data_IF_433408909104
#
_entry.id   IF_433408909104
#
_cell.length_a   1.000
_cell.length_b   1.000
_cell.length_c   1.000
_cell.angle_alpha   90.00
_cell.angle_beta   90.00
_cell.angle_gamma   90.00
#
_symmetry.space_group_name_H-M   'P 1'
#
loop_
_entity.id
_entity.type
_entity.pdbx_description
1 polymer ?
#
# COMPACT_ATOMS: atom_id res chain seq x y z
N UNK A 1 73.14 -9.27 -6.27
CA UNK A 1 72.35 -10.25 -5.64
C UNK A 1 71.09 -10.43 -6.76
N UNK A 2 71.06 -12.31 -7.05
CA UNK A 2 69.90 -12.23 -8.32
C UNK A 2 68.85 -13.01 -7.68
N UNK A 3 67.35 -12.28 -7.95
CA UNK A 3 66.31 -12.51 -7.81
C UNK A 3 65.73 -13.84 -7.82
N UNK A 4 66.54 -15.08 -7.33
CA UNK A 4 66.44 -16.21 -7.93
C UNK A 4 65.96 -17.28 -6.52
N UNK A 5 66.77 -16.50 -5.29
CA UNK A 5 66.69 -16.92 -3.72
C UNK A 5 66.14 -16.32 -2.90
N UNK A 6 64.89 -15.83 -3.19
CA UNK A 6 63.44 -15.90 -2.18
C UNK A 6 62.48 -16.79 -2.07
N UNK A 7 62.73 -17.77 -2.75
CA UNK A 7 60.96 -18.68 -3.03
C UNK A 7 61.36 -19.85 -2.75
N UNK A 8 62.88 -20.21 -1.82
CA UNK A 8 62.71 -21.56 -1.32
C UNK A 8 62.09 -21.85 0.01
N UNK A 9 61.72 -21.02 0.92
CA UNK A 9 61.35 -21.02 2.57
C UNK A 9 60.27 -20.67 2.37
N UNK A 10 58.96 -20.87 2.18
CA UNK A 10 57.43 -20.90 2.40
C UNK A 10 57.25 -22.39 2.52
N UNK A 11 57.21 -22.43 3.96
CA UNK A 11 56.50 -24.40 4.11
C UNK A 11 55.36 -24.08 4.29
N UNK A 12 54.36 -24.83 3.65
CA UNK A 12 53.23 -24.76 3.74
C UNK A 12 52.42 -25.20 4.65
N UNK A 13 52.13 -24.43 5.85
CA UNK A 13 50.87 -24.71 6.21
C UNK A 13 49.60 -24.52 6.09
N UNK A 14 48.97 -25.40 5.39
CA UNK A 14 47.48 -25.18 5.00
C UNK A 14 46.70 -25.07 6.40
N UNK A 15 46.71 -23.48 6.19
CA UNK A 15 45.05 -23.64 7.27
C UNK A 15 44.01 -24.05 6.09
N UNK A 16 43.45 -25.42 6.88
CA UNK A 16 42.05 -25.49 6.50
C UNK A 16 41.43 -24.64 7.43
N UNK A 17 40.96 -23.61 7.15
CA UNK A 17 39.83 -22.44 7.36
C UNK A 17 38.40 -23.76 6.71
N UNK A 18 37.71 -24.03 7.46
CA UNK A 18 36.47 -24.47 7.19
C UNK A 18 35.79 -23.23 6.18
N UNK A 19 35.84 -23.99 4.76
CA UNK A 19 34.69 -23.14 4.26
C UNK A 19 33.18 -23.46 4.99
N UNK A 20 32.80 -22.47 6.08
CA UNK A 20 31.43 -21.85 6.53
C UNK A 20 30.93 -21.29 4.84
N UNK A 21 30.03 -22.43 4.75
CA UNK A 21 29.31 -21.79 3.28
C UNK A 21 28.57 -20.57 3.58
N UNK A 22 28.87 -19.85 2.37
CA UNK A 22 28.69 -18.48 2.11
C UNK A 22 26.97 -18.43 2.18
N UNK A 23 26.53 -19.75 1.79
CA UNK A 23 24.62 -19.63 2.20
C UNK A 23 23.92 -19.24 3.56
N UNK A 24 24.89 -19.26 4.21
CA UNK A 24 24.48 -19.02 5.80
C UNK A 24 24.37 -17.49 5.77
N UNK A 25 25.30 -16.63 4.91
CA UNK A 25 25.06 -15.26 4.87
C UNK A 25 23.64 -15.06 3.73
N UNK A 26 22.37 -15.31 3.21
CA UNK A 26 21.89 -14.86 2.87
C UNK A 26 20.66 -15.21 2.65
N UNK A 27 20.32 -15.77 4.59
CA UNK A 27 18.98 -15.35 4.90
C UNK A 27 18.31 -14.13 5.06
N UNK A 28 17.68 -14.06 4.05
CA UNK A 28 17.15 -12.18 3.92
C UNK A 28 16.00 -12.96 4.85
N UNK A 29 15.98 -11.49 5.89
CA UNK A 29 15.38 -11.92 7.03
C UNK A 29 14.01 -12.41 6.63
N UNK A 30 12.85 -13.22 7.44
CA UNK A 30 11.30 -12.81 7.00
C UNK A 30 10.84 -11.87 7.40
N UNK A 31 9.83 -11.46 6.23
CA UNK A 31 9.25 -10.13 7.03
C UNK A 31 8.59 -10.52 7.50
N UNK A 32 8.54 -9.46 8.74
CA UNK A 32 7.45 -9.59 9.87
C UNK A 32 5.69 -9.75 8.96
N UNK A 33 5.30 -8.78 8.60
CA UNK A 33 4.22 -8.78 8.09
C UNK A 33 3.88 -8.35 6.41
N UNK A 34 3.43 -9.10 5.77
CA UNK A 34 3.06 -8.57 3.91
C UNK A 34 1.87 -8.86 3.76
N UNK A 35 1.84 -7.57 3.32
CA UNK A 35 0.39 -6.81 2.74
C UNK A 35 0.35 -6.76 1.26
N UNK A 36 -0.95 -6.56 0.45
CA UNK A 36 -0.63 -6.48 -0.83
C UNK A 36 -1.82 -5.32 -0.60
N UNK A 37 -1.50 -4.17 -2.25
CA UNK A 37 -2.17 -2.95 -2.47
C UNK A 37 -2.33 -2.74 -3.49
N UNK A 38 -3.44 -2.90 -3.60
CA UNK A 38 -3.87 -2.34 -4.91
C UNK A 38 -5.12 -1.43 -5.01
N UNK A 39 -5.61 -0.43 -6.51
CA UNK A 39 -6.10 0.59 -6.24
C UNK A 39 -7.20 0.37 -7.79
N UNK A 40 -8.22 1.51 -7.82
CA UNK A 40 -8.71 1.96 -9.14
C UNK A 40 -9.52 0.50 -9.68
N UNK A 41 -10.57 -0.29 -9.39
CA UNK A 41 -10.78 -1.54 -9.78
C UNK A 41 -11.94 -1.30 -10.67
N UNK A 42 -12.39 -0.08 -10.49
CA UNK A 42 -13.64 0.59 -11.79
C UNK A 42 -15.02 -0.59 -11.71
N UNK A 43 -15.20 -1.63 -10.81
CA UNK A 43 -16.53 -2.15 -11.16
C UNK A 43 -18.05 -1.43 -11.68
N UNK A 44 -18.06 -2.45 -12.91
CA UNK A 44 -19.34 -1.64 -13.41
C UNK A 44 -18.61 -0.55 -14.24
N UNK A 45 -17.71 -0.27 -15.01
CA UNK A 45 -16.85 0.89 -15.87
C UNK A 45 -17.90 0.38 -17.23
N UNK A 46 -18.19 0.92 -18.13
CA UNK A 46 -18.46 0.71 -19.10
C UNK A 46 -17.85 0.37 -19.98
N UNK A 47 -18.13 -0.60 -20.84
CA UNK A 47 -16.89 -1.33 -22.50
C UNK A 47 -15.62 -1.44 -21.32
N UNK A 48 -15.40 -2.29 -20.34
CA UNK A 48 -14.32 -2.53 -19.52
C UNK A 48 -14.83 -4.09 -19.63
N UNK A 49 -13.42 -4.74 -18.97
CA UNK A 49 -13.81 -6.49 -18.65
C UNK A 49 -13.61 -6.61 -16.84
N UNK A 50 -14.54 -5.27 -16.33
CA UNK A 50 -14.48 -5.32 -14.76
C UNK A 50 -14.47 -6.52 -13.96
N UNK A 51 -15.52 -7.09 -14.09
CA UNK A 51 -15.58 -8.29 -13.68
C UNK A 51 -14.56 -9.95 -13.55
N UNK A 52 -13.79 -9.44 -14.91
CA UNK A 52 -12.33 -10.07 -15.00
C UNK A 52 -11.22 -10.10 -14.25
N UNK A 53 -11.03 -8.52 -13.70
CA UNK A 53 -9.88 -7.81 -13.77
C UNK A 53 -10.49 -8.23 -12.10
N UNK A 54 -11.60 -8.04 -11.33
CA UNK A 54 -11.77 -8.89 -10.15
C UNK A 54 -11.45 -10.20 -9.94
N UNK A 55 -11.54 -10.72 -10.60
CA UNK A 55 -11.38 -12.50 -10.65
C UNK A 55 -9.56 -12.42 -10.84
N UNK A 56 -9.04 -11.83 -11.82
CA UNK A 56 -7.42 -11.98 -11.81
C UNK A 56 -7.18 -11.04 -10.71
N UNK A 57 -7.52 -10.35 -10.06
CA UNK A 57 -6.92 -9.39 -8.50
C UNK A 57 -7.14 -11.00 -7.51
N UNK A 58 -7.95 -11.45 -7.61
CA UNK A 58 -8.32 -12.57 -6.45
C UNK A 58 -7.56 -13.36 -6.97
N UNK A 59 -7.07 -13.79 -8.27
CA UNK A 59 -6.50 -14.80 -8.37
C UNK A 59 -5.35 -15.24 -8.14
N UNK A 60 -4.49 -13.34 -8.20
CA UNK A 60 -3.08 -13.28 -7.86
C UNK A 60 -3.02 -12.86 -6.52
N UNK A 61 -4.10 -12.16 -5.46
CA UNK A 61 -4.16 -12.64 -3.87
C UNK A 61 -3.77 -14.21 -3.24
N UNK A 62 -4.25 -15.14 -4.19
CA UNK A 62 -4.58 -16.18 -3.64
C UNK A 62 -3.10 -16.84 -4.07
N UNK A 63 -2.45 -16.62 -5.47
CA UNK A 63 -1.23 -17.05 -5.94
C UNK A 63 -0.28 -16.91 -4.70
N UNK A 64 -0.05 -15.33 -4.31
CA UNK A 64 0.71 -14.43 -3.13
C UNK A 64 0.55 -15.25 -2.40
N UNK A 65 -0.69 -15.32 -1.50
CA UNK A 65 -0.94 -16.12 -0.22
C UNK A 65 -0.10 -17.50 0.18
N UNK A 66 -0.49 -18.24 -1.19
CA UNK A 66 0.44 -19.75 -1.30
C UNK A 66 1.46 -19.47 -1.69
N UNK A 67 2.13 -18.48 -2.48
CA UNK A 67 4.02 -18.37 -2.36
C UNK A 67 4.49 -17.95 -1.07
N UNK A 68 3.79 -16.97 -0.65
CA UNK A 68 4.91 -16.25 0.16
C UNK A 68 4.35 -15.83 1.59
N UNK A 69 2.59 -16.18 1.64
CA UNK A 69 2.35 -15.81 2.66
C UNK A 69 1.70 -14.33 2.22
N UNK A 70 0.11 -13.87 2.85
CA UNK A 70 -0.06 -12.73 3.00
C UNK A 70 -1.06 -12.13 3.90
N UNK A 71 -0.67 -11.25 5.17
CA UNK A 71 -1.39 -11.09 6.28
C UNK A 71 -2.78 -10.26 5.86
N UNK A 72 -2.86 -8.89 5.07
CA UNK A 72 -4.13 -8.16 4.73
C UNK A 72 -3.73 -7.78 3.04
N UNK A 73 -4.78 -7.45 2.27
CA UNK A 73 -5.10 -6.53 1.04
C UNK A 73 -5.67 -5.34 1.82
N UNK A 74 -5.23 -4.37 0.53
CA UNK A 74 -5.74 -2.86 0.76
C UNK A 74 -6.12 -2.63 -0.60
N UNK A 75 -6.72 -1.79 -0.59
CA UNK A 75 -7.48 -1.63 -1.80
C UNK A 75 -8.17 -0.19 -1.68
N UNK A 76 -6.94 0.87 -2.52
CA UNK A 76 -6.84 2.00 -2.27
C UNK A 76 -7.83 3.49 -3.30
N UNK A 77 -9.36 2.84 -3.06
CA UNK A 77 -10.58 3.78 -3.54
C UNK A 77 -10.84 3.14 -4.97
N UNK A 78 -12.06 3.63 -5.75
CA UNK A 78 -12.19 3.86 -6.87
C UNK A 78 -12.81 2.19 -7.17
N UNK A 79 -13.51 1.81 -6.02
CA UNK A 79 -13.78 0.21 -5.79
C UNK A 79 -15.01 -0.03 -7.46
N UNK A 80 -16.03 1.03 -7.12
CA UNK A 80 -16.72 1.00 -8.27
C UNK A 80 -16.64 2.19 -8.95
N UNK A 81 -17.51 2.19 -10.39
CA UNK A 81 -17.56 2.89 -11.33
C UNK A 81 -19.05 3.78 -11.23
N UNK A 82 -18.66 4.76 -10.27
CA UNK A 82 -20.19 5.63 -9.83
C UNK A 82 -21.48 5.26 -9.21
N UNK A 83 -21.78 4.46 -9.68
CA UNK A 83 -23.01 3.78 -9.85
C UNK A 83 -22.81 2.93 -8.47
N UNK A 84 -23.83 3.60 -7.13
CA UNK A 84 -23.59 2.60 -5.86
C UNK A 84 -24.46 0.93 -6.00
N UNK A 85 -25.01 0.66 -7.20
CA UNK A 85 -25.99 -0.81 -7.72
C UNK A 85 -24.80 -1.37 -7.63
N UNK A 86 -23.81 -1.32 -7.78
CA UNK A 86 -22.51 -2.21 -7.60
C UNK A 86 -22.27 -2.21 -6.41
N UNK A 87 -22.22 -1.71 -5.62
CA UNK A 87 -21.10 -2.02 -3.88
C UNK A 87 -21.32 -3.55 -3.24
N UNK A 88 -22.88 -3.96 -3.30
CA UNK A 88 -22.80 -5.30 -3.29
C UNK A 88 -22.02 -6.34 -3.72
N UNK A 89 -21.87 -6.07 -5.17
CA UNK A 89 -21.01 -7.00 -5.81
C UNK A 89 -19.47 -7.13 -5.71
N UNK A 90 -18.86 -6.21 -5.70
CA UNK A 90 -17.32 -5.37 -4.59
C UNK A 90 -17.41 -6.22 -3.48
N UNK A 91 -18.27 -5.89 -2.84
CA UNK A 91 -18.30 -6.55 -0.96
C UNK A 91 -18.19 -7.75 -1.67
N UNK A 92 -18.62 -8.86 -2.37
CA UNK A 92 -18.65 -9.79 -2.78
C UNK A 92 -17.20 -10.30 -3.05
N UNK A 93 -17.02 -9.40 -4.38
CA UNK A 93 -16.09 -9.91 -4.65
C UNK A 93 -14.55 -10.05 -3.56
N UNK A 94 -14.89 -8.87 -2.91
CA UNK A 94 -13.73 -8.57 -1.99
C UNK A 94 -13.94 -9.75 -0.67
N UNK A 95 -14.83 -10.09 -0.35
CA UNK A 95 -14.89 -11.52 0.23
C UNK A 95 -14.10 -12.90 0.01
N UNK A 96 -14.21 -12.93 -0.85
CA UNK A 96 -12.78 -13.86 -1.81
C UNK A 96 -11.78 -13.88 -1.09
N UNK A 97 -11.33 -12.58 -1.50
CA UNK A 97 -9.91 -12.32 -0.79
C UNK A 97 -9.21 -13.54 0.36
N UNK A 98 -7.98 -13.79 0.26
CA UNK A 98 -7.45 -15.28 1.05
C UNK A 98 -6.53 -14.07 2.51
N UNK A 99 -7.01 -13.18 2.34
CA UNK A 99 -6.76 -12.68 4.09
C UNK A 99 -7.54 -11.20 4.14
N UNK A 100 -7.66 -10.60 5.28
CA UNK A 100 -8.73 -9.67 5.64
C UNK A 100 -8.34 -8.58 4.40
N UNK A 101 -9.33 -7.96 3.93
CA UNK A 101 -9.04 -6.43 2.82
C UNK A 101 -10.26 -5.75 3.18
N UNK A 102 -9.46 -4.81 3.28
CA UNK A 102 -9.27 -3.44 4.12
C UNK A 102 -9.59 -2.35 2.59
N UNK A 103 -10.42 -1.39 2.34
CA UNK A 103 -10.74 -0.82 1.51
C UNK A 103 -11.06 0.84 2.03
N UNK A 104 -10.39 2.12 1.37
CA UNK A 104 -10.38 3.30 1.50
C UNK A 104 -11.67 3.69 0.07
N UNK A 105 -12.60 4.63 0.43
CA UNK A 105 -13.14 5.26 -0.33
C UNK A 105 -12.52 6.37 -1.48
N UNK A 106 -12.71 6.05 -3.16
CA UNK A 106 -12.13 6.88 -4.18
C UNK A 106 -13.41 7.87 -4.32
N UNK A 107 -13.35 9.07 -5.62
CA UNK A 107 -13.95 9.49 -6.21
C UNK A 107 -15.02 8.86 -7.07
N UNK A 108 -14.94 7.92 -7.16
CA UNK A 108 -16.03 7.02 -8.00
C UNK A 108 -16.88 6.14 -6.68
N UNK A 109 -16.36 6.20 -5.52
CA UNK A 109 -17.11 5.80 -5.18
C UNK A 109 -18.23 6.45 -3.91
N UNK A 110 -19.39 6.48 -5.02
CA UNK A 110 -20.28 7.66 -4.49
C UNK A 110 -21.62 7.05 -3.72
N UNK A 111 -21.13 6.63 -2.53
CA UNK A 111 -21.97 6.34 -1.39
C UNK A 111 -21.54 7.52 0.26
N UNK A 112 -22.86 7.44 0.68
CA UNK A 112 -22.95 7.76 2.04
C UNK A 112 -21.96 7.11 2.80
N UNK A 113 -21.34 8.20 3.68
CA UNK A 113 -21.17 7.60 5.18
C UNK A 113 -21.44 6.41 5.74
N UNK A 114 -22.69 6.52 5.80
CA UNK A 114 -23.90 4.97 6.62
C UNK A 114 -23.77 4.27 5.83
N UNK A 115 -23.46 4.20 4.19
CA UNK A 115 -23.72 2.72 3.45
C UNK A 115 -22.91 2.14 3.88
N UNK A 116 -21.44 3.16 3.57
CA UNK A 116 -20.43 2.57 3.48
C UNK A 116 -19.99 2.15 5.19
N UNK A 117 -20.40 2.74 5.80
CA UNK A 117 -20.22 2.05 6.95
C UNK A 117 -21.01 0.84 7.17
N UNK A 118 -22.18 0.64 6.40
CA UNK A 118 -22.94 -0.48 6.87
C UNK A 118 -22.82 -1.77 5.90
N UNK A 119 -21.84 -1.19 4.92
CA UNK A 119 -21.02 -2.27 3.77
C UNK A 119 -19.96 -2.79 4.48
N UNK A 120 -19.39 -2.40 5.22
CA UNK A 120 -17.51 -2.58 4.81
C UNK A 120 -17.28 -2.82 6.68
N UNK A 121 -18.64 -2.28 7.47
CA UNK A 121 -18.19 -2.55 9.24
C UNK A 121 -17.42 -1.53 9.88
N UNK A 122 -17.05 -0.63 8.99
CA UNK A 122 -16.19 0.21 9.50
C UNK A 122 -16.56 2.06 8.69
N UNK A 123 -16.07 3.02 9.67
CA UNK A 123 -16.41 4.39 9.20
C UNK A 123 -15.41 4.57 7.96
N UNK A 124 -15.62 5.37 7.23
CA UNK A 124 -14.80 6.12 5.79
C UNK A 124 -13.43 7.03 6.32
N UNK A 125 -12.97 7.07 7.56
CA UNK A 125 -11.85 7.20 7.92
C UNK A 125 -11.67 6.41 9.15
N UNK A 126 -11.11 4.69 8.87
CA UNK A 126 -10.45 4.52 10.02
C UNK A 126 -8.86 3.65 10.10
N UNK A 127 -8.68 2.96 11.60
CA UNK A 127 -7.28 2.15 11.04
C UNK A 127 -7.30 1.29 11.83
N UNK A 128 -6.40 0.44 11.44
CA UNK A 128 -6.30 -1.10 11.71
C UNK A 128 -4.75 -1.36 12.24
N UNK A 129 -4.71 -2.05 13.19
CA UNK A 129 -3.63 -2.82 13.48
C UNK A 129 -2.77 -4.19 13.67
N UNK A 130 -1.90 -4.36 13.26
CA UNK A 130 -1.92 -5.99 12.93
C UNK A 130 -0.03 -5.71 13.49
N UNK A 131 -0.11 -6.37 14.55
CA UNK A 131 1.18 -6.49 15.47
C UNK A 131 1.84 -5.37 16.11
N UNK A 132 3.09 -4.48 15.30
CA UNK A 132 3.93 -3.29 15.57
C UNK A 132 3.41 -2.10 14.97
N UNK A 133 2.66 -2.82 13.64
CA UNK A 133 2.20 -1.43 12.80
C UNK A 133 0.80 -1.29 12.90
N UNK A 134 0.42 -0.19 12.43
CA UNK A 134 -0.77 0.94 12.35
C UNK A 134 -0.61 1.37 10.58
N UNK A 135 -2.08 0.84 10.23
CA UNK A 135 -2.73 0.76 9.00
C UNK A 135 -3.64 2.13 8.80
N UNK A 136 -3.29 3.37 8.73
CA UNK A 136 -4.37 3.93 8.68
C UNK A 136 -4.86 4.47 7.12
N UNK A 137 -6.55 4.33 7.15
CA UNK A 137 -7.11 4.56 5.47
C UNK A 137 -8.10 6.06 6.15
N UNK A 138 -7.74 6.98 5.36
CA UNK A 138 -8.02 8.16 5.74
C UNK A 138 -9.05 8.47 4.01
N UNK A 139 -10.07 9.15 4.32
CA UNK A 139 -10.84 9.44 3.34
C UNK A 139 -10.58 10.63 2.45
N UNK A 140 -10.98 10.95 0.91
CA UNK A 140 -10.36 12.25 0.27
C UNK A 140 -11.44 12.56 -0.91
N UNK A 141 -12.98 12.16 -0.52
CA UNK A 141 -13.51 11.83 -1.36
C UNK A 141 -15.12 12.46 -0.38
N UNK A 142 -16.52 12.53 -1.34
CA UNK A 142 -17.89 12.47 -0.84
C UNK A 142 -18.17 12.19 -1.55
N UNK A 143 -19.69 11.58 -1.11
CA UNK A 143 -21.04 11.01 -1.47
C UNK A 143 -20.90 11.31 -3.11
N UNK A 144 -20.51 12.53 -3.61
CA UNK A 144 -20.94 13.45 -4.86
C UNK A 144 -19.47 12.88 -5.61
N UNK A 145 -18.53 12.56 -5.42
CA UNK A 145 -17.36 12.46 -6.01
C UNK A 145 -16.40 13.70 -5.67
N UNK A 146 -16.61 14.35 -5.31
CA UNK A 146 -15.50 15.51 -4.93
C UNK A 146 -14.58 15.64 -3.97
N UNK A 147 -13.47 16.13 -4.62
CA UNK A 147 -12.04 15.81 -4.32
C UNK A 147 -11.82 16.41 -2.92
N UNK A 148 -11.54 15.99 -1.57
CA UNK A 148 -10.95 16.48 -0.43
C UNK A 148 -10.13 16.23 0.20
N UNK A 149 -9.36 17.28 0.91
CA UNK A 149 -8.24 16.82 1.64
C UNK A 149 -8.75 16.33 2.47
N UNK A 150 -7.56 15.38 3.13
CA UNK A 150 -7.57 14.14 4.60
C UNK A 150 -7.95 14.88 5.52
N UNK A 151 -9.05 14.82 6.36
CA UNK A 151 -9.24 15.36 7.38
C UNK A 151 -7.92 15.62 8.52
N UNK A 152 -7.27 16.46 8.44
CA UNK A 152 -6.02 16.58 9.16
C UNK A 152 -6.20 16.38 11.01
N UNK A 153 -6.81 17.12 11.23
CA UNK A 153 -7.34 16.71 12.88
C UNK A 153 -7.42 15.28 13.01
N UNK A 154 -8.22 14.68 12.70
CA UNK A 154 -8.64 12.76 12.64
C UNK A 154 -7.02 12.07 12.30
N UNK A 155 -6.58 12.80 11.20
CA UNK A 155 -5.10 12.17 10.96
C UNK A 155 -3.69 12.55 12.00
N UNK A 156 -4.09 13.37 12.40
CA UNK A 156 -3.26 13.92 13.37
C UNK A 156 -3.31 13.26 14.92
N UNK A 157 -4.71 13.13 15.26
CA UNK A 157 -5.50 12.39 16.59
C UNK A 157 -4.93 11.28 16.63
N UNK A 158 -5.22 10.08 15.40
CA UNK A 158 -4.79 8.93 14.97
C UNK A 158 -2.96 8.77 14.36
N UNK A 159 -2.34 9.54 14.14
CA UNK A 159 -0.50 9.44 14.34
C UNK A 159 -0.36 9.70 15.79
N UNK A 160 -1.25 10.57 16.24
CA UNK A 160 -0.81 10.69 18.02
C UNK A 160 -1.10 9.61 18.80
N UNK A 161 -2.64 8.53 18.40
CA UNK A 161 -2.83 7.55 19.24
C UNK A 161 -1.41 6.08 18.96
N UNK A 162 -0.93 5.89 17.96
CA UNK A 162 -0.09 5.11 17.33
C UNK A 162 1.64 5.52 17.00
N UNK A 163 2.00 6.68 17.82
CA UNK A 163 3.66 7.23 18.51
C UNK A 163 4.13 6.25 18.95
N UNK A 164 3.83 5.38 19.44
CA UNK A 164 4.50 4.40 19.60
C UNK A 164 4.66 3.05 19.56
N UNK A 165 4.11 3.13 17.68
CA UNK A 165 3.96 1.82 16.78
C UNK A 165 5.63 1.80 16.16
N UNK A 166 5.91 0.86 16.19
CA UNK A 166 7.20 0.51 14.97
C UNK A 166 7.19 1.18 13.35
N UNK A 167 5.94 1.44 13.23
CA UNK A 167 5.35 2.07 11.90
C UNK A 167 4.19 2.15 11.28
N UNK A 168 3.59 3.31 10.92
CA UNK A 168 2.34 3.74 10.66
C UNK A 168 2.64 3.92 8.95
N UNK A 169 1.71 3.24 8.13
CA UNK A 169 1.02 3.04 7.05
C UNK A 169 -0.22 4.23 6.37
N UNK A 170 -0.38 4.82 5.35
CA UNK A 170 -0.99 5.54 5.47
C UNK A 170 -1.55 5.47 4.09
N UNK A 171 -3.10 5.51 3.84
CA UNK A 171 -3.77 5.48 2.60
C UNK A 171 -5.05 6.22 2.35
N UNK A 172 -4.78 6.97 1.22
CA UNK A 172 -5.23 8.10 1.04
C UNK A 172 -5.53 7.49 -0.76
N UNK A 173 -6.79 7.33 -1.01
CA UNK A 173 -7.05 7.43 -2.25
C UNK A 173 -6.49 8.89 -3.58
N UNK A 174 -6.97 10.37 -3.06
CA UNK A 174 -6.40 10.89 -3.88
C UNK A 174 -4.85 11.86 -3.02
N UNK A 175 -3.71 11.93 -4.14
CA UNK A 175 -2.80 12.32 -3.33
C UNK A 175 -2.57 13.94 -2.59
N UNK A 176 -2.28 14.32 -1.37
CA UNK A 176 -2.12 15.70 -0.96
C UNK A 176 -1.66 16.44 -1.97
N UNK A 177 -0.81 16.38 -2.89
CA UNK A 177 -0.14 17.15 -3.88
C UNK A 177 -0.27 17.13 -5.30
N UNK A 178 -0.20 18.46 -5.69
CA UNK A 178 -0.79 18.55 -7.07
C UNK A 178 1.02 18.35 -7.63
N UNK A 179 2.11 18.87 -6.54
CA UNK A 179 3.57 18.92 -7.11
C UNK A 179 3.96 17.10 -7.56
N UNK A 180 3.45 16.27 -7.78
CA UNK A 180 3.42 15.02 -8.39
C UNK A 180 2.78 14.73 -9.35
N UNK A 181 1.55 15.38 -9.39
CA UNK A 181 0.65 14.84 -10.35
C UNK A 181 -0.49 15.67 -10.15
N UNK A 182 -1.13 16.07 -11.69
CA UNK A 182 -2.16 17.02 -11.77
C UNK A 182 -3.19 16.59 -10.80
N UNK A 183 -3.48 15.45 -11.07
CA UNK A 183 -4.71 14.77 -10.34
C UNK A 183 -4.55 14.31 -8.69
N UNK A 184 -3.66 15.12 -8.29
CA UNK A 184 -3.50 15.75 -6.16
C UNK A 184 -4.73 16.68 -6.49
N UNK A 185 -4.73 16.39 -5.41
CA UNK A 185 -4.88 17.96 -4.69
C UNK A 185 -4.41 18.61 -3.73
N UNK A 186 -3.84 20.45 -3.75
CA UNK A 186 -2.72 20.50 -2.63
C UNK A 186 -3.77 21.03 -1.20
N UNK A 187 -2.82 20.32 -0.01
CA UNK A 187 -3.38 19.38 1.25
C UNK A 187 -2.21 19.72 1.74
N UNK A 188 -1.46 20.84 2.17
CA UNK A 188 -0.33 21.50 3.03
C UNK A 188 -0.44 20.97 4.36
N UNK A 189 -0.93 21.18 5.21
CA UNK A 189 -1.60 20.61 6.59
C UNK A 189 -1.50 18.99 6.89
N UNK A 190 -2.06 18.44 5.68
CA UNK A 190 -1.98 16.61 5.47
C UNK A 190 -0.45 16.29 5.24
N UNK A 191 0.10 17.23 4.13
CA UNK A 191 1.34 16.62 3.52
C UNK A 191 2.35 17.03 4.26
N UNK A 192 2.57 17.90 5.41
CA UNK A 192 3.11 18.53 6.32
C UNK A 192 2.78 17.66 7.26
N UNK A 193 2.15 17.38 8.20
CA UNK A 193 1.66 16.27 8.98
C UNK A 193 2.24 14.91 8.95
N UNK A 194 2.10 14.29 7.42
CA UNK A 194 2.94 12.96 7.46
C UNK A 194 4.41 12.71 7.34
N UNK A 195 4.59 13.89 7.16
CA UNK A 195 6.58 14.31 6.70
C UNK A 195 6.28 14.22 7.86
N UNK A 196 6.70 15.68 8.63
CA UNK A 196 6.83 15.83 10.40
C UNK A 196 6.52 14.35 11.24
N UNK A 197 5.84 13.50 11.40
CA UNK A 197 5.74 12.54 11.70
C UNK A 197 6.92 11.38 11.58
N UNK A 198 7.75 10.88 12.72
CA UNK A 198 8.97 9.95 12.42
C UNK A 198 8.48 8.77 12.27
N UNK A 199 7.39 8.01 12.56
CA UNK A 199 6.97 6.43 12.34
C UNK A 199 6.40 6.21 11.34
N UNK A 200 5.79 7.56 10.32
CA UNK A 200 4.88 7.26 9.15
C UNK A 200 5.92 6.19 8.18
N UNK A 201 5.74 5.39 7.98
CA UNK A 201 6.79 4.51 7.01
C UNK A 201 6.36 4.48 5.27
N UNK A 202 5.39 4.74 5.30
CA UNK A 202 5.06 4.66 3.67
C UNK A 202 3.33 5.23 3.26
N UNK A 203 3.31 6.27 2.62
CA UNK A 203 1.98 6.79 1.94
C UNK A 203 1.82 6.03 0.49
N UNK A 204 0.29 5.48 0.48
CA UNK A 204 -0.03 4.71 -0.79
C UNK A 204 -0.88 5.66 -1.16
N UNK A 205 -1.10 5.77 -2.64
CA UNK A 205 -2.22 6.82 -3.20
C UNK A 205 -2.87 5.90 -4.67
N UNK A 206 -3.72 5.97 -4.69
CA UNK A 206 -4.37 5.41 -6.47
C UNK A 206 -4.89 6.73 -7.15
N UNK A 207 -5.91 7.00 -7.91
CA UNK A 207 -6.37 7.93 -8.43
C UNK A 207 -6.13 8.33 -9.58
N UNK A 208 -4.20 8.48 -9.92
CA UNK A 208 -4.05 8.89 -10.81
C UNK A 208 -3.48 7.46 -11.90
N UNK A 209 -4.36 7.12 -12.72
CA UNK A 209 -3.73 5.94 -13.32
C UNK A 209 -2.77 5.87 -14.58
N UNK A 210 -2.46 7.28 -15.02
CA UNK A 210 -0.93 6.99 -15.58
C UNK A 210 -0.16 6.85 -14.81
N UNK A 211 -0.08 6.51 -13.48
CA UNK A 211 1.44 6.64 -12.46
C UNK A 211 1.38 5.60 -11.63
N UNK A 212 1.85 4.61 -11.94
CA UNK A 212 2.48 3.38 -11.07
C UNK A 212 4.16 3.97 -10.75
N UNK A 213 4.31 4.68 -9.62
CA UNK A 213 5.99 4.90 -9.44
C UNK A 213 6.24 5.02 -7.91
N UNK A 214 7.24 5.49 -7.44
CA UNK A 214 7.21 6.29 -5.95
C UNK A 214 8.01 7.55 -6.42
N UNK A 215 7.74 8.34 -5.24
CA UNK A 215 8.16 10.04 -4.80
C UNK A 215 8.74 9.26 -3.59
N UNK A 216 10.01 10.09 -2.97
CA UNK A 216 9.91 10.92 -1.53
C UNK A 216 9.85 12.34 -1.54
N UNK A 217 9.30 12.06 -0.45
CA UNK A 217 8.64 14.20 0.06
C UNK A 217 9.01 13.63 1.24
N UNK A 218 9.86 14.73 1.94
CA UNK A 218 10.27 14.77 3.37
C UNK A 218 10.61 13.38 4.46
N UNK A 219 11.62 13.45 3.41
CA UNK A 219 12.03 11.82 3.64
C UNK A 219 11.02 10.71 3.56
N UNK A 220 9.62 10.77 3.19
CA UNK A 220 8.66 9.13 3.32
C UNK A 220 8.60 9.34 2.08
N UNK A 221 8.64 8.06 1.09
CA UNK A 221 8.16 7.04 0.48
C UNK A 221 6.39 7.47 0.10
N UNK A 222 6.01 8.08 -0.89
CA UNK A 222 4.51 7.71 -1.22
C UNK A 222 4.90 6.88 -2.89
N UNK A 223 3.96 6.29 -2.50
CA UNK A 223 3.58 4.73 -3.34
C UNK A 223 2.34 5.60 -4.21
N UNK A 224 2.05 5.06 -5.75
CA UNK A 224 1.18 5.87 -6.46
C UNK A 224 0.82 3.86 -7.30
N UNK A 225 0.02 4.06 -6.85
CA UNK A 225 -0.43 2.05 -7.30
C UNK A 225 -1.13 1.84 -8.65
N UNK A 226 -1.24 2.73 -9.38
CA UNK A 226 -1.68 2.77 -11.34
C UNK A 226 -3.54 2.33 -10.90
N UNK A 227 -3.77 1.45 -11.58
CA UNK A 227 -4.54 0.72 -11.63
C UNK A 227 -4.73 -0.74 -11.79
N UNK A 228 -5.74 -1.44 -11.31
CA UNK A 228 -6.11 -2.90 -11.67
C UNK A 228 -7.26 -3.31 -12.54
N UNK A 229 -7.88 -2.01 -12.67
CA UNK A 229 -9.03 -2.37 -13.72
C UNK A 229 -9.40 -0.95 -14.17
N UNK A 230 -10.75 -0.61 -15.18
CA UNK A 230 -10.95 0.00 -15.53
C UNK A 230 -10.23 0.83 -16.81
N UNK A 231 -10.58 1.89 -17.65
CA UNK A 231 -9.74 2.18 -18.63
C UNK A 231 -9.88 3.60 -18.97
N UNK A 232 -9.00 4.18 -18.80
CA UNK A 232 -8.52 5.74 -19.49
C UNK A 232 -8.25 6.01 -20.77
#
# INVERSE_FOLDING_TARGET
MKRRDFVKNASAASLLLPFASLDSLRQTPKPVLRFAVASDGHYGQPDTPYAKDFENLNRWMQTEKRKKGLDAVFVNGDLFHDDPVFLPQVKAAFGLMPAPCYVTRGNHDRVTDAQWQTTWGYPVNHDVVMGDYAFLLADTSNEKGEYLCANADWLGQTLQKHAKRKGVFVFMHIPPSKRWTDAGMDCPPVAELLEKTPNVTAIFHGHDHDNDFRKISGGKPYFFDGHFGGSW
#
